data_IF_281800870122
#
_entry.id   IF_281800870122
#
_cell.length_a   1.000
_cell.length_b   1.000
_cell.length_c   1.000
_cell.angle_alpha   90.00
_cell.angle_beta   90.00
_cell.angle_gamma   90.00
#
_symmetry.space_group_name_H-M   'P 1'
#
loop_
_entity.id
_entity.type
_entity.pdbx_description
1 polymer ?
#
# COMPACT_ATOMS: atom_id res chain seq x y z
N UNK A 1 7.51 14.63 -51.25
CA UNK A 1 7.86 14.64 -49.87
C UNK A 1 7.64 13.98 -48.70
N UNK A 2 8.00 12.81 -48.22
CA UNK A 2 7.84 11.84 -47.42
C UNK A 2 8.01 12.37 -46.66
N UNK A 3 7.37 12.53 -45.78
CA UNK A 3 6.82 12.36 -43.54
C UNK A 3 7.33 11.57 -43.29
N UNK A 4 8.74 11.62 -42.51
CA UNK A 4 8.86 10.39 -41.73
C UNK A 4 8.05 10.17 -40.29
N UNK A 5 7.37 9.05 -40.21
CA UNK A 5 6.94 9.29 -38.60
C UNK A 5 7.69 8.74 -37.51
N UNK A 6 8.04 9.80 -36.97
CA UNK A 6 9.37 9.20 -35.81
C UNK A 6 8.29 8.99 -34.71
N UNK A 7 8.27 7.74 -34.49
CA UNK A 7 7.10 7.07 -33.02
C UNK A 7 8.34 6.94 -32.04
N UNK A 8 8.25 7.96 -30.88
CA UNK A 8 9.31 7.31 -29.75
C UNK A 8 8.45 6.19 -29.06
N UNK A 9 8.77 5.20 -29.24
CA UNK A 9 8.30 4.02 -28.10
C UNK A 9 8.82 4.17 -26.30
N UNK A 10 8.47 5.63 -25.76
CA UNK A 10 8.76 5.52 -24.46
C UNK A 10 8.53 4.03 -23.84
N UNK A 11 9.13 3.41 -23.77
CA UNK A 11 8.84 1.95 -23.08
C UNK A 11 9.61 2.06 -21.21
N UNK A 12 8.98 2.82 -20.37
CA UNK A 12 9.05 3.32 -19.17
C UNK A 12 8.51 1.94 -18.46
N UNK A 13 9.25 1.51 -17.43
CA UNK A 13 8.90 0.69 -16.52
C UNK A 13 8.77 1.98 -15.34
N UNK A 14 6.86 2.23 -14.54
CA UNK A 14 6.61 3.16 -14.04
C UNK A 14 6.73 2.48 -12.70
N UNK A 15 7.95 2.65 -12.23
CA UNK A 15 8.59 1.65 -10.48
C UNK A 15 6.98 2.61 -9.88
N UNK A 16 5.62 2.43 -9.79
CA UNK A 16 4.69 2.84 -8.92
C UNK A 16 4.71 2.45 -7.09
N UNK A 17 5.98 1.42 -6.95
CA UNK A 17 6.41 1.41 -5.75
C UNK A 17 6.83 1.90 -4.81
N UNK A 18 7.61 3.21 -5.59
CA UNK A 18 8.50 3.82 -4.94
C UNK A 18 8.52 4.70 -5.49
N UNK A 19 7.68 6.08 -5.08
CA UNK A 19 7.73 7.33 -6.04
C UNK A 19 7.50 8.51 -4.67
N UNK A 20 7.64 9.80 -5.40
CA UNK A 20 8.07 11.33 -4.49
C UNK A 20 6.67 11.88 -5.07
N UNK A 21 5.80 12.34 -4.42
CA UNK A 21 4.80 13.47 -4.51
C UNK A 21 5.18 14.50 -4.79
N UNK A 22 4.97 15.38 -5.52
CA UNK A 22 4.92 16.93 -5.79
C UNK A 22 3.92 17.74 -5.54
N UNK A 23 3.59 18.58 -5.15
CA UNK A 23 3.02 19.81 -4.87
C UNK A 23 3.51 21.02 -5.49
N UNK A 24 3.18 21.58 -6.45
CA UNK A 24 3.34 22.77 -7.07
C UNK A 24 4.72 23.03 -7.75
N UNK A 25 5.93 21.94 -7.64
CA UNK A 25 7.02 21.77 -7.82
C UNK A 25 7.58 21.69 -6.59
N UNK A 26 6.91 21.07 -5.23
CA UNK A 26 7.34 21.36 -4.26
C UNK A 26 7.46 19.68 -3.91
N UNK A 27 8.73 19.25 -3.10
CA UNK A 27 8.78 17.33 -2.99
C UNK A 27 7.34 17.66 -1.46
N UNK A 28 6.62 16.90 -1.31
CA UNK A 28 5.80 16.66 -0.33
C UNK A 28 5.25 15.59 0.50
N UNK A 29 5.75 14.87 -0.72
CA UNK A 29 6.40 13.33 0.34
C UNK A 29 6.50 12.35 -0.20
N UNK A 30 6.96 11.11 0.39
CA UNK A 30 7.73 9.82 -0.28
C UNK A 30 6.63 8.61 0.20
N UNK A 31 6.15 7.89 -1.00
CA UNK A 31 5.50 6.52 -0.57
C UNK A 31 6.61 5.82 -1.36
N UNK A 32 6.44 4.24 -0.37
CA UNK A 32 7.45 3.39 -0.81
C UNK A 32 6.42 1.98 -0.39
N UNK A 33 6.39 1.15 -1.44
CA UNK A 33 5.69 -0.21 -1.53
C UNK A 33 6.39 -1.50 -1.46
N UNK A 34 6.28 -1.78 -0.50
CA UNK A 34 7.55 -3.41 -0.71
C UNK A 34 6.65 -4.54 -0.90
N UNK A 35 6.51 -5.38 -1.91
CA UNK A 35 5.72 -6.70 -1.68
C UNK A 35 7.19 -7.98 -1.34
N UNK A 36 6.86 -8.65 -0.23
CA UNK A 36 7.92 -10.01 0.05
C UNK A 36 7.10 -10.94 -0.72
N UNK A 37 8.07 -12.16 -1.20
CA UNK A 37 7.65 -13.61 -1.53
C UNK A 37 7.00 -14.39 -0.74
N UNK A 38 6.82 -14.08 0.78
CA UNK A 38 6.45 -14.35 1.87
C UNK A 38 4.83 -14.16 1.67
N UNK A 39 4.65 -13.80 1.54
CA UNK A 39 2.88 -13.18 1.15
C UNK A 39 2.70 -11.61 1.98
N UNK A 40 3.66 -10.73 1.86
CA UNK A 40 3.54 -9.70 2.62
C UNK A 40 3.37 -8.31 1.53
N UNK A 41 2.47 -7.21 1.74
CA UNK A 41 2.61 -6.18 1.47
C UNK A 41 2.95 -4.95 2.26
N UNK A 42 4.01 -4.12 2.65
CA UNK A 42 3.96 -3.39 3.24
C UNK A 42 4.11 -1.94 2.55
N UNK A 43 3.37 -0.55 3.22
CA UNK A 43 3.43 0.71 2.57
C UNK A 43 3.43 1.53 3.50
N UNK A 44 4.13 2.56 3.07
CA UNK A 44 5.07 4.01 3.74
C UNK A 44 4.89 4.97 2.94
N UNK A 45 4.38 6.12 3.83
CA UNK A 45 3.86 7.66 3.31
C UNK A 45 4.59 8.49 4.84
N UNK A 46 5.60 8.91 3.96
CA UNK A 46 6.15 10.32 4.78
C UNK A 46 6.05 11.81 4.32
N UNK A 47 5.62 12.63 4.69
CA UNK A 47 5.53 14.11 3.94
C UNK A 47 6.66 14.51 4.33
N UNK A 48 7.22 15.53 3.26
CA UNK A 48 7.89 16.14 3.48
C UNK A 48 8.44 17.60 3.39
N UNK A 49 9.41 18.43 3.29
CA UNK A 49 9.63 20.03 3.12
C UNK A 49 8.44 20.99 3.49
N UNK A 50 7.87 21.59 3.07
CA UNK A 50 7.20 22.27 4.00
C UNK A 50 5.91 21.69 4.05
N UNK A 51 5.66 20.74 3.64
CA UNK A 51 4.44 20.12 3.76
C UNK A 51 4.50 19.26 5.32
N UNK A 52 5.64 18.86 5.37
CA UNK A 52 6.05 18.43 6.84
C UNK A 52 6.34 19.33 7.71
N UNK A 53 6.18 19.99 7.58
CA UNK A 53 6.77 21.73 8.44
C UNK A 53 5.15 21.78 9.04
N UNK A 54 4.17 21.78 8.40
CA UNK A 54 2.96 22.72 8.25
C UNK A 54 2.11 21.37 8.52
N UNK A 55 2.43 20.04 8.23
CA UNK A 55 1.48 18.71 8.74
C UNK A 55 2.40 17.40 8.66
N UNK A 56 3.38 17.55 9.80
CA UNK A 56 3.96 15.96 9.77
C UNK A 56 3.11 14.74 9.81
N UNK A 57 3.71 13.86 8.64
CA UNK A 57 2.68 12.95 8.13
C UNK A 57 4.16 11.33 8.05
N UNK A 58 3.45 10.19 9.37
CA UNK A 58 4.56 9.26 8.70
C UNK A 58 3.52 8.11 9.23
N UNK A 59 3.33 7.56 7.91
CA UNK A 59 2.03 6.01 8.43
C UNK A 59 2.91 5.30 7.83
N UNK A 60 2.40 3.91 8.53
CA UNK A 60 3.15 2.53 7.94
C UNK A 60 1.37 1.52 8.18
N UNK A 61 1.77 1.43 6.96
CA UNK A 61 0.83 -0.25 6.85
C UNK A 61 1.20 -1.75 6.29
N UNK A 62 0.99 -2.56 6.68
CA UNK A 62 1.37 -4.09 6.79
C UNK A 62 0.34 -5.22 6.97
N UNK A 63 0.23 -5.95 5.36
CA UNK A 63 -0.72 -6.78 4.98
C UNK A 63 -0.08 -7.94 5.24
N UNK A 64 -0.74 -9.03 5.46
CA UNK A 64 0.09 -10.46 5.27
C UNK A 64 -1.31 -11.17 4.67
N UNK A 65 -0.95 -12.03 3.78
CA UNK A 65 -1.30 -12.58 3.07
C UNK A 65 -1.26 -14.06 2.20
N UNK A 66 -2.17 -14.78 1.97
CA UNK A 66 -2.00 -16.49 1.26
C UNK A 66 -1.37 -16.04 -0.37
N UNK A 67 0.03 -16.27 -0.71
CA UNK A 67 0.69 -16.25 -1.24
C UNK A 67 0.12 -16.66 -2.82
N UNK A 68 -0.90 -17.99 -2.96
CA UNK A 68 -1.50 -18.11 -3.62
C UNK A 68 -3.16 -17.80 -4.11
N UNK A 69 -3.48 -17.61 -2.71
CA UNK A 69 -4.89 -17.09 -3.08
C UNK A 69 -5.10 -15.62 -3.15
N UNK A 70 -4.27 -15.07 -2.50
CA UNK A 70 -4.35 -13.51 -2.14
C UNK A 70 -4.87 -13.33 -1.11
N UNK A 71 -5.53 -14.06 -0.43
CA UNK A 71 -6.46 -14.06 0.85
C UNK A 71 -6.15 -13.23 2.10
N UNK A 72 -6.79 -12.56 2.69
CA UNK A 72 -6.27 -11.55 3.97
C UNK A 72 -5.65 -12.58 4.87
N UNK A 73 -4.55 -12.70 6.01
CA UNK A 73 -4.00 -13.57 7.31
C UNK A 73 -4.14 -12.89 8.07
N UNK A 74 -3.39 -11.17 7.97
CA UNK A 74 -3.68 -10.39 8.58
C UNK A 74 -3.31 -9.12 8.15
N UNK A 75 -3.64 -7.81 8.71
CA UNK A 75 -3.02 -6.19 8.72
C UNK A 75 -3.38 -5.33 10.07
N UNK A 76 -2.23 -4.80 9.50
CA UNK A 76 -1.89 -3.79 10.63
C UNK A 76 -1.76 -2.38 10.17
N UNK A 77 -2.00 -1.18 10.77
CA UNK A 77 -1.76 0.34 10.63
C UNK A 77 -1.20 0.84 11.61
N UNK A 78 -0.57 1.64 11.26
CA UNK A 78 0.04 2.88 12.30
C UNK A 78 -0.11 4.41 10.88
N UNK A 79 -1.03 5.12 11.94
CA UNK A 79 -0.99 6.65 11.57
C UNK A 79 -0.05 7.32 12.18
N UNK A 80 0.70 8.70 11.86
CA UNK A 80 1.07 9.65 12.79
C UNK A 80 0.98 10.84 11.90
N UNK A 81 0.17 11.44 11.86
CA UNK A 81 -0.64 12.72 11.23
C UNK A 81 -1.09 14.17 12.50
N UNK A 82 0.19 14.91 12.61
CA UNK A 82 0.09 15.84 13.70
C UNK A 82 -0.45 15.06 14.82
N UNK A 83 -1.42 15.53 15.79
CA UNK A 83 -2.16 15.04 16.76
C UNK A 83 -2.49 13.19 16.99
N UNK A 84 -3.11 13.01 15.70
CA UNK A 84 -3.43 11.90 15.60
C UNK A 84 -2.60 10.51 15.03
N UNK A 85 -2.80 9.85 16.11
CA UNK A 85 -1.70 8.81 16.49
C UNK A 85 -2.24 7.38 16.85
N UNK A 86 -3.25 7.17 16.17
CA UNK A 86 -3.52 5.72 16.51
C UNK A 86 -2.86 4.73 15.54
N UNK A 87 -3.00 3.39 16.01
CA UNK A 87 -2.75 1.52 15.51
C UNK A 87 -3.95 0.89 15.50
N UNK A 88 -4.00 0.22 14.98
CA UNK A 88 -4.93 -1.10 14.69
C UNK A 88 -4.29 -1.85 14.35
N UNK A 89 -4.42 -3.30 14.25
CA UNK A 89 -4.10 -4.12 13.67
C UNK A 89 -5.57 -4.83 13.94
N UNK A 90 -5.54 -5.94 13.21
CA UNK A 90 -6.64 -7.27 12.61
C UNK A 90 -6.07 -8.08 11.64
N UNK A 91 -6.52 -9.50 12.88
CA UNK A 91 -6.19 -11.24 12.38
C UNK A 91 -7.29 -11.92 11.59
N UNK A 92 -7.11 -12.67 11.25
CA UNK A 92 -8.26 -13.91 10.34
C UNK A 92 -8.16 -14.62 11.63
N UNK A 93 -9.10 -15.40 12.24
CA UNK A 93 -8.90 -16.63 13.20
C UNK A 93 -9.23 -17.83 12.00
N UNK A 94 -9.36 -18.40 13.22
CA UNK A 94 -9.71 -19.89 12.23
C UNK A 94 -10.84 -20.42 11.69
N UNK A 95 -11.66 -19.59 12.32
CA UNK A 95 -13.19 -19.47 11.90
C UNK A 95 -13.39 -18.49 10.68
N UNK A 96 -12.68 -17.80 10.40
CA UNK A 96 -12.79 -16.74 9.35
C UNK A 96 -13.45 -15.44 9.74
N UNK A 97 -13.41 -15.72 11.12
CA UNK A 97 -13.78 -13.95 11.48
C UNK A 97 -12.22 -13.27 11.45
N UNK A 98 -12.69 -11.52 11.43
CA UNK A 98 -11.32 -10.89 11.43
C UNK A 98 -11.75 -10.46 13.09
N UNK A 99 -10.36 -10.54 13.57
CA UNK A 99 -10.36 -9.91 15.27
C UNK A 99 -9.75 -8.70 15.02
N UNK A 100 -10.17 -7.53 15.51
CA UNK A 100 -9.28 -6.42 15.76
C UNK A 100 -9.10 -5.72 16.97
N UNK A 101 -7.53 -5.85 17.63
CA UNK A 101 -7.19 -5.45 18.43
C UNK A 101 -7.28 -6.96 19.93
N UNK A 102 -7.49 -8.03 19.52
CA UNK A 102 -8.16 -9.02 20.07
C UNK A 102 -9.33 -9.14 21.37
N UNK A 103 -10.20 -8.18 20.29
CA UNK A 103 -11.42 -8.12 21.56
C UNK A 103 -12.68 -7.63 20.46
N UNK A 104 -12.49 -6.76 19.40
CA UNK A 104 -13.71 -6.45 18.26
C UNK A 104 -13.66 -7.65 16.84
N UNK A 105 -14.84 -8.03 16.57
CA UNK A 105 -15.25 -9.10 16.11
C UNK A 105 -15.87 -8.85 14.79
N UNK A 106 -15.59 -9.39 13.25
CA UNK A 106 -16.44 -8.92 12.13
C UNK A 106 -16.29 -10.20 11.35
N UNK A 107 -17.79 -10.93 10.54
CA UNK A 107 -17.39 -11.83 10.25
C UNK A 107 -17.49 -11.39 8.67
N UNK A 108 -16.77 -11.85 8.06
CA UNK A 108 -16.27 -11.69 6.24
C UNK A 108 -16.99 -13.02 5.72
N UNK A 109 -17.33 -12.73 4.18
CA UNK A 109 -16.87 -13.91 3.72
C UNK A 109 -15.87 -13.86 3.11
N UNK A 110 -15.56 -15.70 2.79
CA UNK A 110 -13.97 -15.85 2.94
C UNK A 110 -14.25 -16.42 1.50
N UNK A 111 -12.90 -16.32 0.56
CA UNK A 111 -11.90 -15.34 1.09
C UNK A 111 -12.33 -14.00 1.23
N UNK A 112 -11.79 -13.56 2.17
CA UNK A 112 -11.84 -11.51 2.29
C UNK A 112 -10.37 -11.18 1.70
N UNK A 113 -10.22 -10.00 1.01
CA UNK A 113 -9.54 -9.43 0.12
C UNK A 113 -9.52 -8.21 0.90
N UNK A 114 -8.32 -7.34 0.56
CA UNK A 114 -8.43 -5.88 1.06
C UNK A 114 -7.64 -5.18 -0.38
N UNK A 115 -7.83 -4.13 -0.05
CA UNK A 115 -7.17 -2.90 -1.43
C UNK A 115 -5.38 -3.57 -1.60
N UNK A 116 -4.68 -3.86 -0.33
CA UNK A 116 -3.56 -4.34 -0.76
C UNK A 116 -3.21 -5.59 -0.81
N UNK A 117 -4.04 -6.50 -0.68
CA UNK A 117 -3.75 -7.78 -1.25
C UNK A 117 -3.87 -8.23 -2.82
N UNK A 118 -5.41 -7.19 -3.07
CA UNK A 118 -5.74 -7.12 -4.06
C UNK A 118 -4.52 -6.50 -4.76
N UNK A 119 -3.67 -5.22 -5.07
CA UNK A 119 -2.73 -4.67 -5.54
C UNK A 119 -1.85 -5.90 -5.21
N UNK A 120 -1.33 -6.34 -4.67
CA UNK A 120 -0.64 -7.39 -4.30
C UNK A 120 -0.71 -8.64 -5.45
N UNK A 121 -2.09 -9.11 -6.23
CA UNK A 121 -2.41 -10.07 -7.21
C UNK A 121 -2.10 -9.58 -8.40
N UNK A 122 -2.62 -8.32 -8.43
CA UNK A 122 -2.66 -7.68 -9.64
C UNK A 122 -0.79 -7.57 -10.22
N UNK A 123 -0.05 -6.92 -9.29
CA UNK A 123 1.08 -6.89 -9.33
C UNK A 123 2.44 -8.08 -9.13
N UNK A 124 2.06 -9.19 -9.23
CA UNK A 124 2.50 -10.53 -9.01
C UNK A 124 2.19 -11.17 -10.50
N UNK A 125 0.78 -10.36 -11.29
CA UNK A 125 0.50 -11.41 -12.50
C UNK A 125 0.83 -10.41 -13.94
N UNK A 126 2.30 -9.75 -13.30
CA UNK A 126 2.61 -8.79 -14.42
C UNK A 126 1.94 -8.14 -15.74
N UNK A 127 2.85 -7.06 -15.86
CA UNK A 127 1.62 -6.59 -17.38
C UNK A 127 1.54 -7.52 -18.77
#
# INVERSE_FOLDING_TARGET
MNQILICFFLTGVVASQSYSVTILGFHAADVNQTIHDSGRIEFTTQNRGLIDLIWPANNYYDTQFDPAKFSLISWKKKIRQGTYKPSLSAKMDSTGVLVYNENHKVTLSNPAHTIFTMLAMIQSKGP
#
